data_IF_709697364331
#
_entry.id   IF_709697364331
#
_cell.length_a   1.000
_cell.length_b   1.000
_cell.length_c   1.000
_cell.angle_alpha   90.00
_cell.angle_beta   90.00
_cell.angle_gamma   90.00
#
_symmetry.space_group_name_H-M   'P 1'
#
loop_
_entity.id
_entity.type
_entity.pdbx_description
1 polymer ?
#
# COMPACT_ATOMS: atom_id res chain seq x y z
N UNK A 1 5.36 -8.02 -5.25
CA UNK A 1 5.69 -6.86 -4.56
C UNK A 1 5.89 -5.67 -5.31
N UNK A 2 7.31 -5.54 -5.83
CA UNK A 2 7.58 -4.64 -7.06
C UNK A 2 6.69 -4.12 -8.14
N UNK A 3 5.32 -3.77 -8.49
CA UNK A 3 4.91 -3.64 -8.99
C UNK A 3 4.07 -2.40 -9.11
N UNK A 4 3.43 -1.82 -10.05
CA UNK A 4 3.08 0.14 -10.56
C UNK A 4 2.45 -0.08 -9.29
N UNK A 5 3.04 0.88 -7.80
CA UNK A 5 2.06 0.87 -6.96
C UNK A 5 0.85 -0.35 -6.20
N UNK A 6 0.72 -1.32 -7.17
CA UNK A 6 -0.45 -2.50 -6.93
C UNK A 6 0.00 -3.48 -5.54
N UNK A 7 -0.92 -3.72 -5.01
CA UNK A 7 -0.88 -4.84 -4.36
C UNK A 7 -1.28 -6.22 -4.70
N UNK A 8 -0.26 -6.77 -4.42
CA UNK A 8 0.00 -8.34 -4.98
C UNK A 8 -0.52 -9.39 -4.01
N UNK A 9 -1.46 -9.91 -4.61
CA UNK A 9 -2.03 -11.39 -4.07
C UNK A 9 -0.88 -12.35 -3.83
N UNK A 10 -0.14 -13.10 -3.23
CA UNK A 10 0.57 -13.98 -2.48
C UNK A 10 -0.03 -15.19 -2.73
N UNK A 11 -0.26 -15.94 -3.35
CA UNK A 11 -1.37 -17.32 -3.53
C UNK A 11 -0.66 -18.09 -2.62
N UNK A 12 0.77 -18.48 -2.25
CA UNK A 12 1.17 -19.43 -1.42
C UNK A 12 0.82 -19.32 -0.08
N UNK A 13 1.00 -17.95 0.54
CA UNK A 13 -0.11 -17.99 1.80
C UNK A 13 -1.44 -17.52 1.84
N UNK A 14 -1.94 -16.99 0.83
CA UNK A 14 -3.29 -16.24 0.39
C UNK A 14 -3.22 -14.78 1.31
N UNK A 15 -2.10 -14.27 1.19
CA UNK A 15 -1.99 -12.70 1.61
C UNK A 15 -2.06 -11.70 0.68
N UNK A 16 -2.19 -10.59 0.80
CA UNK A 16 -2.21 -9.25 0.19
C UNK A 16 -1.24 -8.90 0.37
N UNK A 17 -0.36 -8.22 -0.05
CA UNK A 17 0.82 -7.59 0.21
C UNK A 17 1.30 -6.39 -0.71
N UNK A 18 2.28 -5.38 0.21
CA UNK A 18 2.46 -4.53 -0.37
C UNK A 18 4.05 -3.50 -0.26
N UNK A 19 4.49 -2.58 -0.97
CA UNK A 19 5.35 -1.60 0.28
C UNK A 19 4.59 -0.81 1.11
N UNK A 20 4.82 -0.51 2.40
CA UNK A 20 4.25 0.35 3.06
C UNK A 20 4.72 1.52 2.47
N UNK A 21 3.63 2.59 3.33
CA UNK A 21 3.44 4.17 3.13
C UNK A 21 4.56 5.08 3.08
N UNK A 22 5.81 3.96 3.85
CA UNK A 22 6.96 5.28 3.75
C UNK A 22 7.76 4.70 2.33
N UNK A 23 7.47 3.88 1.53
CA UNK A 23 7.92 3.88 0.19
C UNK A 23 7.80 5.47 -1.18
N UNK A 24 6.84 5.98 -0.43
CA UNK A 24 6.62 7.20 -1.24
C UNK A 24 7.94 7.83 -0.80
N UNK A 25 8.08 8.26 0.09
CA UNK A 25 9.10 9.11 0.58
C UNK A 25 10.52 8.83 0.52
N UNK A 26 10.68 7.02 0.50
CA UNK A 26 12.00 6.48 0.94
C UNK A 26 12.56 6.29 -1.42
N UNK A 27 11.22 5.83 -1.58
CA UNK A 27 11.85 5.27 -3.58
C UNK A 27 11.67 7.01 -4.13
N UNK A 28 12.52 6.83 -4.93
CA UNK A 28 12.02 7.58 -6.20
C UNK A 28 10.73 6.97 -7.37
N UNK A 29 11.00 5.97 -7.43
CA UNK A 29 9.84 4.98 -8.08
C UNK A 29 10.08 3.10 -7.16
N UNK A 30 8.84 3.04 -7.37
CA UNK A 30 8.64 1.48 -7.10
C UNK A 30 7.32 1.02 -8.58
N UNK A 31 7.70 1.72 -9.74
CA UNK A 31 7.15 0.97 -10.49
C UNK A 31 7.86 0.42 -11.40
N UNK A 32 6.91 -0.79 -12.42
CA UNK A 32 7.94 -1.48 -13.06
C UNK A 32 8.22 -1.02 -14.57
N UNK A 33 9.86 -1.17 -14.96
CA UNK A 33 10.24 -0.56 -16.13
C UNK A 33 10.43 -1.32 -17.00
N UNK A 34 11.27 -1.52 -17.91
CA UNK A 34 12.17 -2.39 -18.51
C UNK A 34 13.41 -2.55 -17.98
N UNK A 35 13.38 -1.65 -16.85
CA UNK A 35 14.96 -2.36 -16.38
C UNK A 35 14.47 -3.05 -15.07
N UNK A 36 15.17 -3.47 -14.23
CA UNK A 36 15.01 -3.49 -12.51
C UNK A 36 15.34 -2.40 -11.59
N UNK A 37 15.67 -1.80 -12.03
CA UNK A 37 16.00 -0.39 -11.18
C UNK A 37 15.46 -0.18 -10.16
N UNK A 38 14.19 -0.09 -10.10
CA UNK A 38 13.15 0.35 -9.19
C UNK A 38 13.03 -1.78 -8.17
N UNK A 39 13.02 -2.22 -8.44
CA UNK A 39 13.08 -3.47 -7.63
C UNK A 39 14.45 -3.72 -6.96
N UNK A 40 15.57 -2.97 -7.54
CA UNK A 40 16.45 -3.33 -6.50
C UNK A 40 16.99 -2.30 -5.47
N UNK A 41 16.16 -0.95 -6.03
CA UNK A 41 16.16 0.06 -4.71
C UNK A 41 15.34 -0.53 -3.93
N UNK A 42 14.07 -0.87 -4.42
CA UNK A 42 12.76 -1.50 -3.29
C UNK A 42 13.08 -2.56 -2.37
N UNK A 43 14.16 -3.48 -2.97
CA UNK A 43 14.72 -4.58 -2.20
C UNK A 43 15.83 -4.30 -1.03
N UNK A 44 16.99 -3.41 -1.89
CA UNK A 44 17.45 -2.67 -0.93
C UNK A 44 17.15 -1.88 0.14
N UNK A 45 16.07 -1.52 0.16
CA UNK A 45 15.32 -0.38 1.16
C UNK A 45 14.63 -1.21 2.11
N UNK A 46 14.27 -2.03 1.94
CA UNK A 46 13.60 -3.03 2.57
C UNK A 46 14.51 -4.04 3.60
N UNK A 47 15.90 -4.00 2.83
CA UNK A 47 16.98 -4.89 3.81
C UNK A 47 17.44 -4.26 4.69
N UNK A 48 17.50 -2.15 4.17
CA UNK A 48 18.34 -1.12 4.89
C UNK A 48 17.12 -1.18 6.34
N UNK A 49 15.55 -1.60 5.98
CA UNK A 49 14.87 -1.35 7.41
C UNK A 49 13.72 0.21 7.34
N UNK A 50 14.37 0.62 5.88
CA UNK A 50 13.59 2.05 5.55
C UNK A 50 12.44 1.73 5.11
N UNK A 51 12.26 0.63 4.21
CA UNK A 51 10.57 0.33 3.91
C UNK A 51 10.17 -1.07 4.32
N UNK A 52 9.21 -1.68 4.58
CA UNK A 52 8.95 -2.56 5.01
C UNK A 52 7.32 -3.23 3.94
N UNK A 53 7.96 -4.88 3.74
CA UNK A 53 6.38 -5.38 3.03
C UNK A 53 5.40 -5.47 3.99
N UNK A 54 3.96 -4.46 4.01
CA UNK A 54 3.15 -4.07 4.62
C UNK A 54 2.22 -5.66 4.17
N UNK A 55 1.84 -5.84 5.24
CA UNK A 55 0.80 -6.99 4.98
C UNK A 55 -0.96 -6.58 5.41
N UNK A 56 -0.87 -5.67 6.25
CA UNK A 56 -1.89 -4.88 6.65
C UNK A 56 -1.91 -3.59 6.25
N UNK A 57 -3.45 -3.21 6.15
CA UNK A 57 -3.87 -2.03 5.01
C UNK A 57 -4.61 -1.26 5.95
N UNK A 58 -4.22 0.45 5.63
CA UNK A 58 -5.62 1.24 5.97
C UNK A 58 -6.12 1.59 4.54
N UNK A 59 -7.41 1.38 4.87
CA UNK A 59 -8.61 1.48 4.07
C UNK A 59 -9.58 2.54 4.48
N UNK A 60 -9.75 3.33 2.96
CA UNK A 60 -10.94 4.39 2.94
C UNK A 60 -11.96 3.37 2.32
N UNK A 61 -13.25 3.56 2.94
CA UNK A 61 -14.09 2.63 2.59
C UNK A 61 -15.57 3.91 2.79
N UNK A 62 -16.53 3.70 1.53
CA UNK A 62 -17.83 4.76 1.32
C UNK A 62 -19.00 3.85 2.11
N UNK A 63 -19.11 4.33 3.54
CA UNK A 63 -20.44 3.71 4.05
C UNK A 63 -21.81 4.40 3.48
N UNK A 64 -22.79 3.62 2.59
CA UNK A 64 -24.34 4.15 2.28
C UNK A 64 -24.95 4.39 3.25
N UNK A 65 -25.50 4.95 4.28
CA UNK A 65 -26.72 4.60 5.04
C UNK A 65 -27.57 4.63 4.20
N UNK A 66 -28.32 3.60 4.07
CA UNK A 66 -29.65 3.52 3.26
C UNK A 66 -30.27 2.04 3.76
N UNK A 67 -31.34 2.27 3.10
CA UNK A 67 -32.69 0.45 3.99
C UNK A 67 -31.50 -0.45 3.30
N UNK A 68 -31.02 -0.16 2.02
CA UNK A 68 -30.99 -1.69 1.62
C UNK A 68 -29.38 -0.97 0.68
N UNK A 69 -28.56 -1.95 0.33
CA UNK A 69 -27.46 -2.11 0.67
C UNK A 69 -26.36 -1.09 1.07
N UNK A 70 -26.75 -1.49 2.43
CA UNK A 70 -25.67 -0.61 3.74
C UNK A 70 -24.86 -1.30 4.20
N UNK A 71 -23.62 -0.78 3.90
CA UNK A 71 -22.54 -1.59 4.24
C UNK A 71 -21.08 -0.31 3.76
N UNK A 72 -20.21 -0.24 4.36
CA UNK A 72 -18.68 -0.11 4.00
C UNK A 72 -18.09 -0.22 3.03
N UNK A 73 -18.08 -0.03 1.54
CA UNK A 73 -17.28 -0.57 0.77
C UNK A 73 -16.04 -0.07 0.47
N UNK A 74 -14.71 -0.74 0.77
CA UNK A 74 -13.44 -0.17 0.25
C UNK A 74 -13.25 0.67 -0.87
N UNK A 75 -12.66 1.22 -1.59
CA UNK A 75 -12.61 1.87 -2.52
C UNK A 75 -10.71 2.22 -2.70
N UNK A 76 -10.10 2.37 -1.71
CA UNK A 76 -8.50 2.36 -1.39
C UNK A 76 -7.96 1.53 -0.53
N UNK A 77 -7.18 1.21 -0.59
CA UNK A 77 -6.22 0.32 0.20
C UNK A 77 -4.55 0.50 0.32
N UNK A 78 -4.39 0.88 1.33
CA UNK A 78 -2.96 1.50 1.74
C UNK A 78 -2.17 0.54 2.53
N UNK A 79 -1.07 -0.12 2.10
CA UNK A 79 -0.08 -1.07 2.79
C UNK A 79 0.02 -0.43 3.95
N UNK A 80 0.37 -0.65 5.25
CA UNK A 80 1.38 -0.12 6.42
C UNK A 80 2.61 -1.24 6.69
N UNK A 81 2.61 -0.63 7.69
CA UNK A 81 3.65 -1.20 8.63
C UNK A 81 3.51 -0.90 10.02
N UNK A 82 2.78 0.16 10.37
CA UNK A 82 2.31 0.63 11.57
C UNK A 82 2.94 1.28 12.19
N UNK A 83 4.11 2.15 11.65
CA UNK A 83 4.84 2.96 11.95
C UNK A 83 4.50 4.13 12.07
N UNK A 84 3.54 4.59 11.03
CA UNK A 84 2.96 5.71 10.48
C UNK A 84 1.57 5.86 11.35
N UNK A 85 1.15 7.09 11.85
CA UNK A 85 0.02 7.39 12.18
C UNK A 85 -1.00 7.14 11.16
N UNK A 86 -2.29 6.88 11.66
CA UNK A 86 -3.83 6.46 10.68
C UNK A 86 -3.44 8.03 10.59
N UNK A 87 -3.79 9.18 10.73
CA UNK A 87 -3.89 10.83 10.21
C UNK A 87 -2.89 10.77 8.81
N UNK A 88 -1.45 9.94 9.27
CA UNK A 88 -1.08 10.45 8.00
C UNK A 88 -1.52 9.39 7.03
N UNK A 89 -1.84 8.26 6.97
CA UNK A 89 -3.09 7.44 6.23
C UNK A 89 -3.67 7.81 5.35
N UNK A 90 -4.91 8.81 6.46
CA UNK A 90 -5.86 9.47 6.25
C UNK A 90 -5.24 10.62 5.15
N UNK A 91 -4.85 11.23 5.33
CA UNK A 91 -4.40 11.87 4.56
C UNK A 91 -3.53 11.67 3.18
N UNK A 92 -2.99 10.84 3.08
CA UNK A 92 -2.12 10.06 1.77
C UNK A 92 -3.43 9.82 0.83
N UNK A 93 -4.44 8.83 1.41
CA UNK A 93 -5.65 8.94 0.88
C UNK A 93 -6.22 9.56 0.41
N UNK A 94 -6.66 10.99 1.22
CA UNK A 94 -6.93 11.63 0.78
C UNK A 94 -6.79 12.11 -0.79
N UNK A 95 -5.38 12.67 -0.62
CA UNK A 95 -4.77 12.78 -1.96
C UNK A 95 -4.89 12.26 -3.24
N UNK A 96 -5.40 10.82 -3.22
CA UNK A 96 -5.49 9.87 -4.11
C UNK A 96 -7.04 10.38 -4.44
N UNK A 97 -8.22 10.67 -3.99
CA UNK A 97 -9.46 10.68 -4.49
C UNK A 97 -9.41 12.35 -5.07
#
# INVERSE_FOLDING_TARGET
IAGDGQLCYLKDTDEIAGMCEHAITELESYKMGSELTSVLAGAKAIRDGKVHVGKEFSVAAFARHAETDSGAKPVLLMPTCKRGDWRTAAHNIQKLL
#
